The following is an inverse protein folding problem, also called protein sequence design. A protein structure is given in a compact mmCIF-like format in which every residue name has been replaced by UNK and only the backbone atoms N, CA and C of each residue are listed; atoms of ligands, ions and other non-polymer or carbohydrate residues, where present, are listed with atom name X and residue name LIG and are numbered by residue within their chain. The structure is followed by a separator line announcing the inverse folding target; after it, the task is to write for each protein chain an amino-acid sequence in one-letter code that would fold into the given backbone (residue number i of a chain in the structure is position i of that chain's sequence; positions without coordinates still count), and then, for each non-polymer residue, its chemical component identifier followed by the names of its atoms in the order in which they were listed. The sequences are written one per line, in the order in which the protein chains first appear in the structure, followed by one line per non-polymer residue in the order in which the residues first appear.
data_IF_992758950372
#
_entry.id   IF_992758950372
#
_cell.length_a   1.000
_cell.length_b   1.000
_cell.length_c   1.000
_cell.angle_alpha   90.00
_cell.angle_beta   90.00
_cell.angle_gamma   90.00
#
_symmetry.space_group_name_H-M   'P 1'
#
loop_
_entity.id
_entity.type
_entity.pdbx_description
1 polymer ?
#
# COMPACT_ATOMS: atom_id res chain seq x y z
N UNK A 1 -0.15 -17.64 -15.29
CA UNK A 1 -0.34 -16.89 -14.10
C UNK A 1 -1.07 -17.71 -13.08
N UNK A 2 -0.54 -17.83 -12.00
CA UNK A 2 -0.77 -18.65 -10.84
C UNK A 2 -1.66 -17.80 -9.89
N UNK A 3 -2.86 -18.16 -9.46
CA UNK A 3 -3.52 -17.35 -8.39
C UNK A 3 -3.77 -18.30 -7.02
N UNK A 4 -3.32 -17.87 -6.22
CA UNK A 4 -4.06 -19.01 -5.02
C UNK A 4 -4.23 -17.67 -3.69
N UNK A 5 -4.52 -18.44 -2.78
CA UNK A 5 -4.64 -17.98 -1.09
C UNK A 5 -3.81 -18.42 -0.08
N UNK A 6 -2.90 -17.88 0.58
CA UNK A 6 -1.92 -18.34 1.88
C UNK A 6 -2.87 -18.13 3.01
N UNK A 7 -2.76 -18.64 4.03
CA UNK A 7 -4.14 -18.81 5.44
C UNK A 7 -3.04 -18.74 6.37
N UNK A 8 -3.15 -17.92 7.63
CA UNK A 8 -2.23 -17.82 8.58
C UNK A 8 -2.80 -16.65 9.73
N UNK A 9 -2.51 -17.56 11.02
CA UNK A 9 -2.72 -16.66 12.06
C UNK A 9 -1.98 -15.73 12.61
N UNK A 10 -2.22 -14.61 12.77
CA UNK A 10 -1.65 -13.82 13.77
C UNK A 10 -2.42 -13.06 15.08
N UNK A 11 -1.92 -12.97 16.15
CA UNK A 11 -2.58 -12.44 17.32
C UNK A 11 -4.25 -13.09 17.99
N UNK A 12 -4.04 -14.14 17.05
CA UNK A 12 -6.02 -15.12 17.74
C UNK A 12 -6.41 -14.93 16.79
N UNK A 13 -6.21 -13.93 15.24
CA UNK A 13 -6.99 -13.57 14.56
C UNK A 13 -6.77 -14.36 13.10
N UNK A 14 -7.20 -15.00 12.78
CA UNK A 14 -7.35 -15.91 11.29
C UNK A 14 -6.71 -14.91 9.90
N UNK A 15 -5.84 -15.16 9.06
CA UNK A 15 -6.11 -13.80 7.99
C UNK A 15 -5.83 -15.33 6.92
N UNK A 16 -6.53 -14.46 5.45
CA UNK A 16 -6.38 -15.09 3.79
C UNK A 16 -6.03 -13.78 3.05
N UNK A 17 -5.14 -14.15 3.02
CA UNK A 17 -3.99 -13.35 1.63
C UNK A 17 -4.39 -13.78 0.53
N UNK A 18 -4.61 -13.38 -0.38
CA UNK A 18 -4.48 -13.46 -1.80
C UNK A 18 -3.01 -12.80 -2.89
N UNK A 19 -2.50 -13.96 -3.62
CA UNK A 19 -0.97 -13.55 -4.32
C UNK A 19 -1.59 -14.31 -5.30
N UNK A 20 -0.41 -13.28 -6.43
CA UNK A 20 -0.56 -13.67 -7.97
C UNK A 20 1.05 -14.14 -8.41
N UNK A 21 1.85 -15.31 -8.96
CA UNK A 21 2.48 -15.79 -9.54
C UNK A 21 2.72 -15.00 -10.74
N UNK A 22 4.22 -14.62 -11.37
CA UNK A 22 3.87 -14.17 -12.75
C UNK A 22 3.94 -15.38 -13.20
N UNK A 23 3.73 -15.37 -14.83
CA UNK A 23 2.94 -16.69 -15.63
C UNK A 23 4.15 -17.42 -15.61
N UNK A 24 5.65 -16.94 -15.45
CA UNK A 24 6.90 -18.11 -15.51
C UNK A 24 7.48 -17.16 -15.05
N UNK A 25 8.93 -17.96 -14.34
CA UNK A 25 9.96 -17.15 -13.67
C UNK A 25 11.08 -18.31 -13.71
N UNK A 26 12.48 -18.07 -13.85
CA UNK A 26 13.02 -19.49 -13.30
C UNK A 26 14.38 -18.84 -12.68
N UNK A 27 14.20 -17.98 -11.80
CA UNK A 27 14.36 -17.79 -10.55
C UNK A 27 13.87 -17.03 -9.73
N UNK A 28 14.41 -17.42 -8.30
CA UNK A 28 13.85 -16.28 -7.29
C UNK A 28 13.31 -14.78 -7.39
N UNK A 29 11.96 -14.46 -7.64
CA UNK A 29 11.84 -13.06 -7.72
C UNK A 29 11.00 -12.49 -6.90
N UNK A 30 11.06 -11.12 -6.69
CA UNK A 30 10.43 -10.19 -6.02
C UNK A 30 9.40 -10.32 -5.77
N UNK A 31 8.74 -9.87 -4.09
CA UNK A 31 7.60 -9.46 -3.78
C UNK A 31 6.90 -8.46 -2.98
N UNK A 32 5.92 -7.72 -3.59
CA UNK A 32 5.42 -6.65 -3.56
C UNK A 32 4.03 -6.81 -2.78
N UNK A 33 3.48 -6.23 -1.45
CA UNK A 33 2.71 -6.23 -0.70
C UNK A 33 1.68 -5.07 -1.47
N UNK A 34 0.57 -5.74 -1.57
CA UNK A 34 -0.60 -4.68 -1.53
C UNK A 34 -1.53 -4.50 -0.28
N UNK A 35 -1.62 -2.80 0.25
CA UNK A 35 -2.10 -3.14 1.21
C UNK A 35 -3.24 -1.85 0.94
N UNK A 36 -4.51 -2.71 0.96
CA UNK A 36 -5.54 -1.72 0.16
C UNK A 36 -5.85 -0.63 0.97
N UNK A 37 -7.45 0.18 0.22
CA UNK A 37 -7.74 1.02 0.86
C UNK A 37 -8.79 0.88 2.57
N UNK A 38 -9.24 1.23 3.22
CA UNK A 38 -10.42 0.76 4.23
C UNK A 38 -11.42 0.09 3.40
N UNK A 39 -11.70 -0.65 2.40
CA UNK A 39 -12.95 -1.19 2.09
C UNK A 39 -12.30 -2.78 2.10
N UNK A 40 -11.12 -3.02 2.31
CA UNK A 40 -10.06 -4.18 2.50
C UNK A 40 -10.03 -4.56 1.13
N UNK A 41 -9.76 -6.35 0.76
CA UNK A 41 -9.45 -6.93 -0.45
C UNK A 41 -10.06 -7.09 -1.09
N UNK A 42 -10.69 -5.95 -1.68
CA UNK A 42 -11.94 -5.98 -2.88
C UNK A 42 -11.08 -6.32 -4.24
N UNK A 43 -11.90 -6.20 -5.16
CA UNK A 43 -11.72 -6.55 -6.96
C UNK A 43 -10.35 -5.67 -7.12
N UNK A 44 -10.73 -4.70 -6.86
CA UNK A 44 -9.41 -3.57 -6.89
C UNK A 44 -8.27 -3.79 -6.46
N UNK A 45 -7.99 -3.98 -5.15
CA UNK A 45 -6.87 -4.58 -4.57
C UNK A 45 -6.39 -6.10 -5.12
N UNK A 46 -7.24 -6.65 -5.74
CA UNK A 46 -6.51 -8.12 -6.27
C UNK A 46 -6.04 -8.15 -7.87
N UNK A 47 -6.71 -7.02 -8.32
CA UNK A 47 -6.20 -6.41 -9.59
C UNK A 47 -4.92 -5.46 -9.67
N UNK A 48 -4.60 -5.45 -8.43
CA UNK A 48 -3.12 -4.11 -7.99
C UNK A 48 -1.96 -5.36 -7.83
N UNK A 49 -2.69 -6.62 -7.22
CA UNK A 49 -1.78 -7.71 -7.21
C UNK A 49 -1.66 -8.62 -8.38
N UNK A 50 -2.36 -8.60 -9.29
CA UNK A 50 -2.09 -9.02 -10.66
C UNK A 50 -1.53 -8.18 -11.24
N UNK A 51 -1.23 -7.33 -11.80
CA UNK A 51 -0.72 -6.45 -12.28
C UNK A 51 0.77 -5.97 -12.15
N UNK A 52 0.84 -6.30 -10.66
CA UNK A 52 2.15 -6.69 -10.02
C UNK A 52 3.03 -8.01 -10.74
N UNK A 53 2.14 -8.89 -10.68
CA UNK A 53 2.72 -10.46 -11.04
C UNK A 53 3.25 -10.21 -12.63
N UNK A 54 2.13 -9.44 -13.71
CA UNK A 54 2.41 -9.22 -15.43
C UNK A 54 3.76 -8.52 -15.43
N UNK A 55 4.16 -7.37 -14.69
CA UNK A 55 5.30 -6.86 -14.35
C UNK A 55 6.79 -7.81 -13.76
N UNK A 56 6.16 -9.26 -13.65
CA UNK A 56 7.17 -9.98 -12.74
C UNK A 56 7.61 -10.74 -11.32
N UNK A 57 6.99 -9.84 -10.99
CA UNK A 57 6.70 -9.51 -9.13
C UNK A 57 5.87 -10.43 -8.60
N UNK A 58 5.92 -11.26 -7.51
CA UNK A 58 4.76 -12.03 -7.06
C UNK A 58 3.82 -10.83 -6.13
N UNK A 59 2.42 -10.45 -6.89
CA UNK A 59 1.92 -9.84 -5.84
C UNK A 59 1.06 -9.85 -5.24
N UNK A 60 0.98 -10.05 -4.18
CA UNK A 60 0.58 -10.22 -2.97
C UNK A 60 -0.17 -9.28 -2.30
N UNK A 61 -1.75 -9.13 -1.82
CA UNK A 61 -2.93 -8.26 -1.53
C UNK A 61 -3.07 -8.89 0.20
N UNK A 62 -2.85 -8.07 0.81
CA UNK A 62 -2.92 -7.93 2.17
C UNK A 62 -4.51 -8.36 2.68
N UNK A 63 -5.18 -9.12 3.73
CA UNK A 63 -6.35 -9.19 4.09
C UNK A 63 -6.12 -8.52 5.59
N UNK A 64 -6.55 -6.88 5.43
CA UNK A 64 -5.76 -6.71 6.51
C UNK A 64 -7.20 -6.26 7.94
N UNK A 65 -8.51 -7.29 7.72
CA UNK A 65 -9.34 -6.94 8.66
C UNK A 65 -9.44 -8.60 9.23
N UNK A 66 -8.93 -9.57 8.99
CA UNK A 66 -8.44 -10.94 8.52
C UNK A 66 -10.31 -11.24 8.63
N UNK A 67 -9.86 -12.70 7.89
CA UNK A 67 -11.60 -13.97 7.97
C UNK A 67 -12.19 -13.47 6.12
N UNK A 68 -10.78 -12.45 5.52
CA UNK A 68 -11.57 -11.70 4.25
C UNK A 68 -13.02 -10.74 4.34
N UNK A 69 -13.09 -9.89 5.32
CA UNK A 69 -13.92 -9.15 5.73
C UNK A 69 -14.07 -7.83 4.74
N UNK A 70 -14.68 -7.65 4.53
CA UNK A 70 -15.27 -7.08 3.64
C UNK A 70 -16.76 -5.80 3.76
N UNK A 71 -15.95 -4.87 4.18
CA UNK A 71 -16.87 -3.76 4.58
C UNK A 71 -18.12 -3.93 3.59
N UNK A 72 -19.37 -3.54 3.79
CA UNK A 72 -20.54 -3.10 2.79
C UNK A 72 -20.84 -1.97 2.87
N UNK A 73 -20.37 -1.04 3.70
CA UNK A 73 -20.81 0.68 3.55
C UNK A 73 -19.81 1.16 4.33
N UNK A 74 -19.55 2.32 3.39
CA UNK A 74 -18.66 3.48 4.30
C UNK A 74 -18.68 3.66 5.38
N UNK A 75 -20.07 3.50 6.23
CA UNK A 75 -19.72 3.69 7.93
C UNK A 75 -19.30 2.00 8.34
N UNK A 76 -19.34 1.19 7.87
CA UNK A 76 -19.24 0.03 8.34
C UNK A 76 -17.63 -0.09 7.79
N UNK A 77 -16.56 0.74 6.78
CA UNK A 77 -15.32 1.01 6.35
C UNK A 77 -14.65 1.58 7.32
N UNK A 78 -15.01 2.57 7.72
CA UNK A 78 -14.72 3.54 8.86
C UNK A 78 -14.89 2.77 10.12
N UNK A 79 -16.14 2.26 10.55
CA UNK A 79 -15.90 1.48 12.09
C UNK A 79 -14.76 0.50 12.09
N UNK A 80 -14.32 -0.35 10.79
CA UNK A 80 -13.23 -0.92 10.67
C UNK A 80 -11.83 -0.89 10.45
N UNK A 81 -11.50 0.37 10.43
CA UNK A 81 -10.63 1.15 9.86
C UNK A 81 -9.88 1.49 11.31
N UNK A 82 -10.93 2.54 11.98
CA UNK A 82 -10.78 3.02 13.36
C UNK A 82 -9.65 2.49 14.41
N UNK A 83 -10.08 1.29 14.70
CA UNK A 83 -9.18 0.68 15.75
C UNK A 83 -7.77 0.49 15.30
N UNK A 84 -7.51 0.39 13.37
CA UNK A 84 -6.05 0.09 12.74
C UNK A 84 -5.50 1.73 13.14
N UNK A 85 -5.80 2.20 13.37
CA UNK A 85 -5.46 3.74 13.15
C UNK A 85 -5.05 3.38 14.38
N UNK A 86 -6.09 3.45 15.79
CA UNK A 86 -5.99 3.63 16.86
C UNK A 86 -4.63 2.90 17.56
N UNK A 87 -4.23 1.61 16.94
CA UNK A 87 -3.09 0.91 17.34
C UNK A 87 -2.28 0.60 16.07
N UNK A 88 -1.66 1.25 15.79
CA UNK A 88 -0.59 1.50 14.60
C UNK A 88 0.67 0.13 15.30
N UNK A 89 0.51 -0.08 16.12
CA UNK A 89 2.09 -0.75 16.79
C UNK A 89 1.36 -2.13 16.15
N UNK A 90 0.16 -2.25 17.00
CA UNK A 90 -0.65 -3.77 16.59
C UNK A 90 -0.82 -4.05 15.14
N UNK A 91 -1.13 -2.83 14.19
CA UNK A 91 -1.61 -3.03 12.62
C UNK A 91 -0.07 -3.20 12.13
N UNK A 92 1.08 -2.67 12.43
CA UNK A 92 2.18 -2.75 12.06
C UNK A 92 2.68 -4.17 12.36
N UNK A 93 2.59 -4.47 13.35
CA UNK A 93 3.30 -5.91 13.93
C UNK A 93 2.18 -7.48 12.58
N UNK A 94 1.19 -6.81 12.27
CA UNK A 94 0.42 -7.51 11.18
C UNK A 94 0.70 -7.64 9.98
N UNK A 95 1.01 -6.23 9.82
CA UNK A 95 1.75 -6.08 8.07
C UNK A 95 2.96 -6.45 7.51
N UNK A 96 3.86 -6.57 9.05
CA UNK A 96 5.11 -7.65 9.20
C UNK A 96 4.87 -8.80 9.33
N UNK A 97 3.55 -9.60 9.94
CA UNK A 97 3.53 -11.19 9.30
C UNK A 97 2.52 -11.28 8.66
N UNK A 98 2.29 -10.31 7.44
CA UNK A 98 1.69 -10.71 6.12
C UNK A 98 3.16 -11.03 5.27
N UNK A 99 3.82 -9.77 5.72
CA UNK A 99 5.35 -9.69 4.60
C UNK A 99 5.91 -11.17 5.09
N UNK A 100 6.65 -11.74 6.14
CA UNK A 100 6.80 -12.48 6.42
C UNK A 100 6.18 -14.06 5.69
N UNK A 101 5.18 -14.28 6.00
CA UNK A 101 4.21 -15.00 5.35
C UNK A 101 4.28 -15.14 4.03
N UNK A 102 4.60 -13.95 3.31
CA UNK A 102 4.83 -13.79 1.56
C UNK A 102 6.07 -14.37 1.38
N UNK A 103 7.07 -13.88 2.37
CA UNK A 103 8.65 -13.93 1.92
C UNK A 103 9.29 -15.20 2.06
N UNK A 104 8.32 -16.29 2.74
CA UNK A 104 8.21 -17.84 3.12
C UNK A 104 7.62 -18.65 1.85
N UNK A 105 7.06 -17.82 0.54
CA UNK A 105 6.63 -18.42 -0.34
C UNK A 105 7.21 -19.21 -0.94
N UNK A 106 6.94 -20.33 -1.80
CA UNK A 106 8.17 -20.89 -2.82
C UNK A 106 8.49 -19.95 -3.71
N UNK A 107 9.36 -20.00 -4.21
CA UNK A 107 10.51 -19.12 -5.51
C UNK A 107 10.21 -17.51 -5.37
N UNK A 108 10.10 -17.14 -3.97
CA UNK A 108 9.95 -15.79 -3.63
C UNK A 108 11.67 -15.37 -3.45
N UNK A 109 12.10 -14.02 -3.70
CA UNK A 109 13.44 -13.53 -3.55
C UNK A 109 12.97 -12.28 -2.43
N UNK A 110 13.09 -12.66 -0.66
CA UNK A 110 12.98 -12.53 0.26
C UNK A 110 13.91 -10.89 0.81
N UNK A 111 14.96 -11.22 -0.30
CA UNK A 111 15.62 -9.66 -0.38
C UNK A 111 15.48 -8.50 -0.98
N UNK A 112 14.73 -8.53 -1.67
CA UNK A 112 13.39 -8.32 -2.62
C UNK A 112 12.10 -7.72 -2.67
N UNK A 113 11.86 -6.88 -1.13
CA UNK A 113 10.68 -6.70 -0.47
C UNK A 113 10.08 -5.35 -0.55
N UNK A 114 9.19 -5.41 -1.25
CA UNK A 114 8.57 -3.96 -1.86
C UNK A 114 7.37 -3.92 -1.09
N UNK A 115 6.67 -2.56 -1.13
CA UNK A 115 4.93 -2.65 -0.33
C UNK A 115 4.63 -1.27 -1.42
N UNK A 116 3.30 -1.44 -1.78
CA UNK A 116 2.08 -0.28 -2.56
C UNK A 116 0.64 -0.24 -1.61
N UNK A 117 0.44 1.15 -0.91
CA UNK A 117 -0.67 1.40 -0.38
C UNK A 117 -1.56 2.07 -1.04
N UNK A 118 -2.76 1.72 -0.56
CA UNK A 118 -3.80 2.83 -1.04
C UNK A 118 -4.71 3.35 -0.01
N UNK A 119 -4.68 5.18 -0.11
CA UNK A 119 -5.30 5.17 1.12
C UNK A 119 -5.14 5.12 2.43
N UNK A 120 -5.74 4.48 3.75
CA UNK A 120 -5.58 4.02 4.65
C UNK A 120 -4.02 3.14 4.87
N UNK A 121 -3.98 2.13 3.62
CA UNK A 121 -2.76 1.02 3.10
C UNK A 121 -1.76 1.99 3.39
N UNK A 122 -1.96 3.15 2.14
CA UNK A 122 -0.42 4.20 2.20
C UNK A 122 -0.04 4.43 3.56
N UNK A 123 -1.03 4.87 4.50
CA UNK A 123 -0.22 4.96 5.76
C UNK A 123 0.56 3.84 6.46
N UNK A 124 -0.39 2.78 6.21
CA UNK A 124 0.41 1.12 6.72
C UNK A 124 1.54 0.88 5.61
N UNK A 125 1.48 1.22 4.89
CA UNK A 125 2.72 1.42 4.03
C UNK A 125 3.71 2.00 4.14
N UNK A 126 3.89 3.23 4.88
CA UNK A 126 4.74 4.17 5.15
C UNK A 126 4.92 3.65 6.67
N UNK A 127 4.25 3.25 7.71
CA UNK A 127 4.71 2.84 8.84
C UNK A 127 5.77 1.17 8.85
N UNK A 128 5.50 0.49 7.83
CA UNK A 128 6.24 -0.35 7.35
C UNK A 128 7.79 0.22 6.85
N UNK A 129 7.86 0.96 6.05
CA UNK A 129 9.41 1.60 5.51
C UNK A 129 9.84 2.76 6.86
N UNK A 130 9.17 2.81 7.68
CA UNK A 130 9.68 3.08 8.46
C UNK A 130 10.60 2.01 10.11
N UNK A 131 9.76 1.25 9.89
CA UNK A 131 10.49 -0.10 11.08
C UNK A 131 10.65 -1.23 10.09
N UNK A 132 10.48 -1.36 9.26
CA UNK A 132 10.95 -3.18 8.54
C UNK A 132 12.01 -2.89 7.78
N UNK A 133 13.10 -3.26 8.38
CA UNK A 133 14.71 -2.97 7.16
C UNK A 133 14.68 -3.85 6.05
N UNK A 134 13.66 -5.02 6.29
CA UNK A 134 13.80 -5.69 4.84
C UNK A 134 12.66 -5.45 4.13
N UNK A 135 12.27 -4.44 4.10
CA UNK A 135 11.23 -3.69 3.16
C UNK A 135 12.75 -2.53 2.31
N UNK A 136 12.58 -3.32 1.25
CA UNK A 136 13.10 -2.14 0.40
C UNK A 136 12.80 -0.85 -0.33
N UNK A 137 11.61 -0.80 -1.13
CA UNK A 137 10.96 -0.40 -1.32
C UNK A 137 9.10 0.24 -1.22
N UNK A 138 9.09 1.51 -0.94
CA UNK A 138 7.24 1.38 -0.51
C UNK A 138 6.59 2.90 -1.69
N UNK A 139 5.81 2.29 -1.80
CA UNK A 139 5.04 3.05 -2.79
C UNK A 139 3.60 3.69 -2.06
N UNK A 140 3.21 5.01 -1.74
CA UNK A 140 2.22 5.60 -1.19
C UNK A 140 1.37 5.98 -2.33
N UNK A 141 0.02 5.48 -2.69
CA UNK A 141 -1.07 6.17 -3.80
C UNK A 141 -1.99 6.48 -2.89
N UNK A 142 -1.94 8.11 -3.29
CA UNK A 142 -3.49 8.78 -2.73
C UNK A 142 -3.72 8.47 -1.07
N UNK A 143 -2.67 8.28 -0.73
CA UNK A 143 -2.45 8.09 1.26
C UNK A 143 -3.25 8.77 2.02
N UNK A 144 -3.64 8.39 3.17
CA UNK A 144 -4.11 9.11 4.18
C UNK A 144 -2.96 9.49 5.38
N UNK A 145 -2.37 10.44 5.29
CA UNK A 145 -1.48 10.67 6.53
C UNK A 145 -2.05 12.06 7.32
N UNK A 146 -3.00 11.77 8.07
CA UNK A 146 -3.61 12.52 9.08
C UNK A 146 -3.16 12.54 10.46
N UNK A 147 -2.22 13.16 10.79
CA UNK A 147 -1.95 13.02 11.85
C UNK A 147 -2.29 13.58 12.91
N UNK A 148 -3.51 14.87 13.04
CA UNK A 148 -4.45 15.21 13.96
C UNK A 148 -5.13 14.29 14.60
N UNK A 149 -5.84 13.43 14.06
CA UNK A 149 -7.18 12.36 14.13
C UNK A 149 -6.57 11.63 14.90
N UNK A 150 -5.22 11.03 14.75
CA UNK A 150 -4.51 9.81 15.11
C UNK A 150 -3.15 9.99 15.76
N UNK A 151 -2.98 9.16 16.53
CA UNK A 151 -1.53 9.49 17.19
C UNK A 151 -0.40 9.42 16.32
N UNK A 152 0.33 10.11 16.34
CA UNK A 152 1.46 10.45 15.94
C UNK A 152 2.18 9.34 15.55
N UNK A 153 2.60 8.53 14.08
CA UNK A 153 3.56 7.46 14.12
C UNK A 153 4.80 7.30 14.89
N UNK A 154 5.41 6.76 15.43
CA UNK A 154 6.51 6.84 16.13
C UNK A 154 7.20 7.28 14.83
N UNK A 155 8.50 8.37 14.84
CA UNK A 155 9.39 8.91 14.03
C UNK A 155 10.11 8.02 13.50
N UNK A 156 10.12 8.40 12.03
CA UNK A 156 11.48 7.65 11.72
C UNK A 156 13.32 8.07 12.23
N UNK A 157 13.96 6.94 13.02
CA UNK A 157 15.02 7.12 13.48
C UNK A 157 15.66 6.59 11.59
N UNK A 158 16.89 7.78 11.88
CA UNK A 158 17.41 7.73 10.31
C UNK A 158 17.27 6.75 9.66
N UNK A 159 16.68 6.28 8.10
CA UNK A 159 16.57 5.49 7.48
C UNK A 159 17.25 5.26 5.99
N UNK A 160 18.77 5.94 6.75
CA UNK A 160 19.39 5.74 5.15
C UNK A 160 19.92 4.81 4.27
N UNK A 161 19.61 3.58 5.13
CA UNK A 161 20.12 2.08 4.73
C UNK A 161 18.11 1.68 4.75
N UNK A 162 17.42 2.19 4.39
CA UNK A 162 16.21 1.89 4.55
C UNK A 162 15.17 1.83 3.37
N UNK A 163 14.15 1.75 3.33
CA UNK A 163 13.03 1.53 1.87
C UNK A 163 13.51 2.99 1.45
N UNK A 164 13.46 3.42 -0.11
CA UNK A 164 12.98 4.36 -0.97
C UNK A 164 11.63 4.57 -0.88
N UNK A 165 11.41 5.58 -1.16
CA UNK A 165 9.68 6.02 -0.70
C UNK A 165 9.49 6.83 -2.21
N UNK A 166 8.11 6.43 -2.78
CA UNK A 166 7.05 6.37 -3.63
C UNK A 166 6.32 7.40 -3.32
N UNK A 167 5.52 8.57 -3.48
CA UNK A 167 4.24 9.03 -2.84
C UNK A 167 3.90 10.09 -4.11
N UNK A 168 2.62 9.50 -4.17
CA UNK A 168 1.86 10.15 -5.30
C UNK A 168 0.38 10.67 -4.63
N UNK A 169 -0.03 11.82 -4.83
CA UNK A 169 -1.15 12.55 -4.84
C UNK A 169 -1.92 13.38 -5.59
N UNK A 170 -2.75 13.69 -5.28
CA UNK A 170 -3.82 14.46 -5.83
C UNK A 170 -3.50 15.83 -5.16
N UNK A 171 -3.83 17.34 -6.39
CA UNK A 171 -3.65 18.25 -5.28
C UNK A 171 -5.05 18.84 -4.86
N UNK A 172 -6.16 18.10 -5.25
CA UNK A 172 -7.27 18.44 -4.71
C UNK A 172 -7.92 17.01 -3.61
N UNK A 173 -6.77 16.16 -2.71
CA UNK A 173 -7.25 15.26 -1.95
C UNK A 173 -8.10 15.97 -0.83
N UNK A 174 -9.17 15.90 -0.38
CA UNK A 174 -9.60 16.68 0.73
C UNK A 174 -8.89 15.46 2.09
N UNK A 175 -8.91 14.00 2.29
CA UNK A 175 -8.56 14.07 2.83
C UNK A 175 -6.69 13.52 3.17
N UNK A 176 -6.03 13.92 2.48
CA UNK A 176 -4.76 14.39 2.78
C UNK A 176 -4.51 15.64 2.43
N UNK A 177 -4.59 16.95 2.95
CA UNK A 177 -4.41 18.27 2.54
C UNK A 177 -2.62 18.25 2.25
N UNK A 178 -2.72 19.35 1.51
CA UNK A 178 -1.08 19.57 1.01
C UNK A 178 0.07 19.98 1.91
N UNK A 179 -0.89 20.43 3.42
CA UNK A 179 -0.21 20.66 4.27
C UNK A 179 0.49 19.38 5.46
N UNK A 180 -0.40 18.00 5.08
CA UNK A 180 0.22 17.07 5.49
C UNK A 180 1.13 16.11 4.73
N UNK A 181 1.40 16.48 3.14
CA UNK A 181 2.41 16.02 2.65
C UNK A 181 3.98 16.80 2.75
N UNK A 182 3.41 17.87 2.85
CA UNK A 182 5.14 18.93 3.59
C UNK A 182 5.63 18.09 4.98
N UNK A 183 4.39 18.03 5.95
CA UNK A 183 4.88 17.14 7.13
C UNK A 183 5.60 16.03 6.94
N UNK A 184 5.35 15.12 6.28
CA UNK A 184 5.73 13.72 5.65
C UNK A 184 6.94 14.01 4.83
N UNK A 185 6.87 15.34 4.00
CA UNK A 185 8.55 15.40 3.67
C UNK A 185 9.64 16.24 4.62
N UNK A 186 8.92 16.81 5.73
CA UNK A 186 10.31 17.17 6.47
C UNK A 186 10.62 15.92 7.27
N UNK A 187 9.78 15.09 7.96
CA UNK A 187 10.13 13.88 8.56
C UNK A 187 11.16 12.86 7.61
N UNK A 188 10.82 12.48 6.00
CA UNK A 188 11.54 11.90 5.42
C UNK A 188 12.98 12.47 5.07
N UNK A 189 13.13 14.07 4.71
CA UNK A 189 14.35 14.51 4.91
C UNK A 189 14.75 14.73 5.97
N UNK A 190 15.01 14.63 6.93
CA UNK A 190 14.80 14.80 8.61
C UNK A 190 15.76 13.16 8.95
N UNK A 191 15.03 12.55 8.39
CA UNK A 191 15.44 11.07 8.30
C UNK A 191 16.60 10.49 7.33
N UNK A 192 16.72 11.33 6.31
CA UNK A 192 17.85 11.11 4.95
C UNK A 192 17.11 10.22 4.02
N UNK A 193 15.94 9.97 4.10
CA UNK A 193 15.31 8.83 3.36
C UNK A 193 15.31 9.52 1.89
N UNK A 194 15.66 8.49 1.17
CA UNK A 194 15.28 8.39 -0.28
C UNK A 194 13.93 8.53 -0.87
N UNK A 195 13.67 9.55 -1.23
CA UNK A 195 12.28 9.41 -1.76
C UNK A 195 11.66 10.59 -3.00
N UNK A 196 10.64 10.21 -3.73
CA UNK A 196 10.21 10.91 -4.20
C UNK A 196 8.59 11.54 -4.11
N UNK A 197 7.91 12.51 -4.77
CA UNK A 197 7.01 13.25 -4.33
C UNK A 197 6.40 13.43 -5.73
N UNK A 198 4.90 12.45 -6.52
CA UNK A 198 4.04 12.75 -7.36
C UNK A 198 2.96 13.99 -7.09
N UNK A 199 3.03 15.27 -7.36
CA UNK A 199 1.75 15.55 -7.33
C UNK A 199 1.04 15.88 -8.55
N UNK A 200 -0.13 15.10 -8.64
CA UNK A 200 -1.30 15.28 -10.14
C UNK A 200 -2.16 16.58 -9.47
N UNK A 201 -2.15 17.32 -10.90
CA UNK A 201 -2.45 18.72 -10.78
C UNK A 201 -4.15 18.39 -10.99
N UNK A 202 -4.78 19.04 -9.77
CA UNK A 202 -6.54 18.96 -9.67
C UNK A 202 -6.99 17.67 -9.46
N UNK A 203 -6.36 16.45 -9.39
CA UNK A 203 -7.32 15.26 -8.97
C UNK A 203 -7.19 15.30 -7.85
N UNK A 204 -8.72 14.64 -7.01
CA UNK A 204 -8.86 14.22 -5.86
C UNK A 204 -8.31 12.63 -5.34
N UNK A 205 -8.96 12.65 -4.41
CA UNK A 205 -8.80 10.75 -3.22
C UNK A 205 -9.35 10.08 -4.41
N UNK A 206 -8.64 8.79 -4.43
CA UNK A 206 -9.12 7.48 -5.03
C UNK A 206 -8.95 7.73 -6.76
N UNK A 207 -8.04 8.95 -7.17
CA UNK A 207 -7.96 9.11 -8.29
C UNK A 207 -7.66 7.35 -9.34
N UNK A 208 -7.32 6.69 -9.12
CA UNK A 208 -6.79 5.29 -9.50
C UNK A 208 -8.08 4.06 -9.42
N UNK A 209 -8.92 4.48 -8.23
CA UNK A 209 -9.89 3.28 -8.11
C UNK A 209 -11.07 3.15 -8.94
N UNK A 210 -11.27 2.38 -9.97
CA UNK A 210 -12.43 2.47 -10.70
C UNK A 210 -14.09 1.96 -9.94
N UNK A 211 -14.42 3.02 -10.82
CA UNK A 211 -15.84 3.01 -9.98
C UNK A 211 -16.83 1.78 -9.96
N UNK A 212 -16.65 1.05 -10.89
CA UNK A 212 -17.65 -0.47 -11.57
C UNK A 212 -17.13 -1.37 -9.99
N UNK A 213 -15.68 -1.27 -9.90
CA UNK A 213 -15.62 -1.94 -8.51
C UNK A 213 -15.75 -2.19 -7.00
N UNK A 214 -16.65 -0.33 -7.12
CA UNK A 214 -16.78 -0.59 -5.63
C UNK A 214 -18.19 1.05 -5.38
N UNK A 215 -18.78 1.29 -6.45
CA UNK A 215 -19.67 2.61 -6.44
C UNK A 215 -20.53 2.33 -4.89
N UNK A 216 -21.14 1.63 -4.40
CA UNK A 216 -22.11 1.72 -3.71
C UNK A 216 -21.51 1.67 -2.40
N UNK A 217 -20.32 1.30 -2.27
CA UNK A 217 -19.11 1.59 -0.81
C UNK A 217 -18.83 2.77 -0.98
N UNK A 218 -18.17 3.21 -1.75
CA UNK A 218 -17.51 4.38 -2.00
C UNK A 218 -18.19 5.85 -1.82
N UNK A 219 -19.61 5.89 -2.72
CA UNK A 219 -20.05 7.13 -2.74
C UNK A 219 -21.53 7.41 -1.89
N UNK A 220 -21.03 7.42 -0.28
CA UNK A 220 -21.67 8.33 0.57
C UNK A 220 -21.83 8.92 0.33
N UNK A 221 -22.70 10.38 1.28
CA UNK A 221 -23.01 11.71 0.77
C UNK A 221 -22.11 12.72 -0.12
N UNK A 222 -20.77 12.16 -0.10
CA UNK A 222 -20.24 13.11 -0.87
C UNK A 222 -18.88 11.98 -2.56
N UNK A 223 -20.16 11.90 -3.64
CA UNK A 223 -19.46 10.92 -4.70
C UNK A 223 -18.51 11.92 -5.51
N UNK A 224 -18.50 13.49 -5.33
CA UNK A 224 -17.60 13.96 -5.58
C UNK A 224 -16.30 14.84 -4.97
N UNK A 225 -16.21 14.05 -3.94
CA UNK A 225 -15.06 13.90 -2.91
C UNK A 225 -13.79 12.88 -3.92
N UNK A 226 -14.35 11.77 -4.47
CA UNK A 226 -13.82 10.34 -5.41
C UNK A 226 -14.19 10.28 -6.74
N UNK A 227 -13.40 11.16 -7.67
CA UNK A 227 -13.35 10.95 -8.87
C UNK A 227 -12.06 9.79 -9.89
N UNK A 228 -12.51 8.73 -10.11
CA UNK A 228 -11.56 7.92 -10.99
C UNK A 228 -11.05 9.08 -12.13
N UNK A 229 -9.73 8.67 -12.69
CA UNK A 229 -9.01 9.35 -13.80
C UNK A 229 -8.35 8.40 -14.51
N UNK A 230 -8.24 8.11 -15.62
CA UNK A 230 -7.84 6.69 -16.32
C UNK A 230 -6.33 7.43 -16.94
N UNK A 231 -6.58 8.65 -16.75
CA UNK A 231 -5.21 9.10 -17.03
C UNK A 231 -3.85 9.31 -16.06
N UNK A 232 -4.69 9.50 -14.70
CA UNK A 232 -3.98 9.49 -13.54
C UNK A 232 -3.60 8.56 -13.18
N UNK A 233 -4.57 7.26 -13.43
CA UNK A 233 -4.06 5.93 -13.15
C UNK A 233 -2.76 5.11 -13.88
N UNK A 234 -2.82 5.47 -15.22
CA UNK A 234 -1.88 5.02 -15.88
C UNK A 234 -0.52 5.57 -15.39
N UNK A 235 -0.79 6.84 -15.71
CA UNK A 235 0.39 7.63 -14.43
C UNK A 235 1.28 7.25 -13.20
N UNK A 236 0.20 6.53 -12.67
CA UNK A 236 0.47 5.90 -11.42
C UNK A 236 1.24 4.66 -11.50
N UNK A 237 0.58 3.96 -12.08
CA UNK A 237 0.94 2.51 -12.44
C UNK A 237 2.47 2.68 -13.54
N UNK A 238 2.67 3.80 -13.92
CA UNK A 238 3.69 4.24 -15.01
C UNK A 238 4.91 4.25 -13.83
N UNK A 239 4.81 5.34 -13.07
CA UNK A 239 5.50 5.79 -11.75
C UNK A 239 6.00 4.33 -10.62
N UNK A 240 4.87 3.98 -10.60
CA UNK A 240 5.39 2.65 -9.64
C UNK A 240 6.16 1.62 -10.27
N UNK A 241 5.73 1.21 -11.80
CA UNK A 241 6.19 0.13 -12.08
C UNK A 241 7.81 0.69 -12.20
N UNK A 242 8.12 1.99 -12.99
CA UNK A 242 9.43 2.39 -12.43
C UNK A 242 10.09 2.58 -11.25
N UNK A 243 10.04 3.20 -10.58
CA UNK A 243 10.50 2.91 -9.09
C UNK A 243 10.64 1.46 -8.10
N UNK A 244 9.75 0.51 -8.76
CA UNK A 244 9.91 -0.94 -8.20
C UNK A 244 10.97 -1.51 -8.98
N UNK A 245 11.45 -0.89 -10.45
CA UNK A 245 12.42 -1.46 -11.18
C UNK A 245 13.49 -1.65 -11.06
N UNK A 246 13.81 0.07 -10.25
CA UNK A 246 14.99 0.54 -9.95
C UNK A 246 15.18 -0.20 -8.59
N UNK A 247 14.38 -0.20 -7.55
CA UNK A 247 14.65 0.09 -6.18
C UNK A 247 15.39 -2.12 -5.95
N UNK A 248 14.64 -2.93 -7.40
CA UNK A 248 14.70 -3.86 -7.49
C UNK A 248 15.97 -5.25 -8.67
N UNK A 249 16.51 -3.43 -8.92
CA UNK A 249 17.52 -4.01 -9.84
C UNK A 249 18.57 -4.60 -9.37
N UNK A 250 19.70 -5.80 -10.09
CA UNK A 250 20.26 -6.32 -9.78
C UNK A 250 21.81 -5.16 -9.36
N UNK A 251 22.06 -5.39 -8.67
CA UNK A 251 23.27 -4.41 -8.88
C UNK A 251 23.50 -3.02 -8.34
N UNK A 252 22.28 -2.13 -7.57
CA UNK A 252 21.91 -0.92 -6.97
C UNK A 252 22.94 -0.89 -5.79
N UNK A 253 23.70 0.23 -6.00
CA UNK A 253 25.09 0.10 -5.19
C UNK A 253 25.01 0.49 -3.73
#
# INVERSE_FOLDING_TARGET
MTIDWVAYEHAGTHYKDYFVYPESFEKPVPIVLVIPDYHGMTPYAQAEARWLSEMGFVGYCVDIYGERAMPKSSDNAASKVMPLFDDRSGTLARMHAALQRACSLEGVDSSRSGVIGFSSGGLFALDMARRIKSVRAVASIWGVFLPWQFKPAPMIESNVDGASVLLIHGTKDIFNPMESNMNLIRELDDAGTDYQLILLGGKKHAFSLKTEDNLEVLCGEEPQALLYDQESDQRAHHYVAHFLSEAFAEGGC
#
